data_IF_331923023352
#
_entry.id   IF_331923023352
#
_cell.length_a   1.000
_cell.length_b   1.000
_cell.length_c   1.000
_cell.angle_alpha   90.00
_cell.angle_beta   90.00
_cell.angle_gamma   90.00
#
_symmetry.space_group_name_H-M   'P 1'
#
loop_
_entity.id
_entity.type
_entity.pdbx_description
1 polymer ?
#
# COMPACT_ATOMS: atom_id res chain seq x y z
N UNK A 1 3.10 5.62 1.66
CA UNK A 1 2.36 4.46 0.64
C UNK A 1 0.83 5.28 0.70
N UNK A 2 0.05 5.42 -0.50
CA UNK A 2 -1.64 5.93 -0.77
C UNK A 2 -1.90 5.94 -1.96
N UNK A 3 -3.09 5.74 -2.21
CA UNK A 3 -4.00 5.58 -3.04
C UNK A 3 -5.05 6.66 -3.87
N UNK A 4 -4.45 6.25 -5.43
CA UNK A 4 -4.54 7.81 -6.32
C UNK A 4 -5.67 6.87 -6.54
N UNK A 5 -7.06 8.27 -6.45
CA UNK A 5 -8.34 7.73 -7.70
C UNK A 5 -8.38 8.36 -8.97
N UNK A 6 -9.23 7.99 -10.03
CA UNK A 6 -8.74 8.07 -11.39
C UNK A 6 -10.30 7.22 -12.01
N UNK A 7 -11.16 7.93 -12.81
CA UNK A 7 -12.03 7.66 -13.87
C UNK A 7 -11.17 6.68 -15.40
N UNK A 8 -11.65 5.84 -15.43
CA UNK A 8 -11.90 5.53 -16.90
C UNK A 8 -12.26 6.42 -17.97
N UNK A 9 -12.17 6.29 -19.35
CA UNK A 9 -13.23 6.81 -20.95
C UNK A 9 -14.99 6.27 -20.21
N UNK A 10 -14.83 5.27 -19.72
CA UNK A 10 -16.63 4.89 -19.68
C UNK A 10 -17.05 5.58 -18.46
N UNK A 11 -16.02 6.59 -17.41
CA UNK A 11 -17.01 6.79 -16.30
C UNK A 11 -17.02 6.40 -14.60
N UNK A 12 -16.02 5.10 -15.08
CA UNK A 12 -16.03 3.73 -14.17
C UNK A 12 -14.69 4.24 -13.49
N UNK A 13 -15.07 4.58 -12.04
CA UNK A 13 -13.67 4.87 -10.88
C UNK A 13 -12.75 3.54 -10.94
N UNK A 14 -11.49 3.78 -10.98
CA UNK A 14 -10.40 3.01 -10.48
C UNK A 14 -9.70 3.68 -8.95
N UNK A 15 -8.71 3.09 -8.48
CA UNK A 15 -7.72 3.53 -7.36
C UNK A 15 -6.58 2.89 -7.56
N UNK A 16 -5.36 3.24 -7.73
CA UNK A 16 -3.82 2.48 -7.66
C UNK A 16 -3.79 2.81 -6.19
N UNK A 17 -3.11 1.56 -5.69
CA UNK A 17 -2.37 1.97 -4.57
C UNK A 17 -0.74 1.93 -5.07
N UNK A 18 -0.12 3.48 -4.51
CA UNK A 18 1.33 3.44 -4.55
C UNK A 18 2.21 3.17 -3.16
N UNK A 19 2.92 2.12 -4.05
CA UNK A 19 4.36 2.26 -2.98
C UNK A 19 5.46 3.04 -2.98
N UNK A 20 6.23 4.09 -2.37
CA UNK A 20 7.28 4.60 -2.72
C UNK A 20 8.10 4.52 -1.73
N UNK A 21 9.40 4.46 -1.36
CA UNK A 21 10.64 4.19 -0.91
C UNK A 21 10.92 5.76 -0.66
N UNK A 22 11.00 6.32 0.62
CA UNK A 22 11.12 7.60 0.51
C UNK A 22 12.57 7.76 0.74
N UNK A 23 13.63 7.18 0.85
CA UNK A 23 14.69 7.58 0.79
C UNK A 23 15.16 7.60 -0.36
N UNK A 24 14.61 6.12 -1.63
CA UNK A 24 15.27 6.22 -2.88
C UNK A 24 14.60 7.44 -3.75
N UNK A 25 13.37 7.93 -3.34
CA UNK A 25 12.23 8.25 -4.22
C UNK A 25 12.02 7.43 -5.16
N UNK A 26 12.12 5.83 -5.18
CA UNK A 26 11.77 4.58 -6.26
C UNK A 26 10.07 4.58 -6.01
N UNK A 27 9.12 4.22 -6.62
CA UNK A 27 8.32 3.48 -6.92
C UNK A 27 7.90 1.83 -6.81
N UNK A 28 8.81 1.23 -6.11
CA UNK A 28 8.46 -0.21 -5.94
C UNK A 28 7.29 -1.31 -6.60
N UNK A 29 6.39 -0.17 -6.71
CA UNK A 29 4.79 -0.92 -6.40
C UNK A 29 3.62 0.29 -6.76
N UNK A 30 2.94 -0.45 -7.80
CA UNK A 30 1.69 0.15 -7.96
C UNK A 30 0.63 -0.80 -8.22
N UNK A 31 -0.46 -0.76 -7.91
CA UNK A 31 -1.05 -1.56 -8.31
C UNK A 31 -2.91 -0.87 -8.14
N UNK A 32 -3.49 -1.11 -9.36
CA UNK A 32 -4.29 -0.66 -9.80
C UNK A 32 -5.69 -1.61 -10.05
N UNK A 33 -6.94 -1.29 -9.14
CA UNK A 33 -8.31 -2.05 -9.13
C UNK A 33 -9.31 -1.22 -9.40
N UNK A 34 -10.68 -2.04 -9.40
CA UNK A 34 -11.86 -1.06 -9.28
C UNK A 34 -12.50 -0.72 -7.63
N UNK A 35 -11.96 -1.82 -6.95
CA UNK A 35 -12.10 -2.03 -5.43
C UNK A 35 -10.84 -2.67 -4.45
N UNK A 36 -9.63 -1.68 -4.11
CA UNK A 36 -8.81 -2.25 -3.48
C UNK A 36 -9.33 -2.55 -1.71
N UNK A 37 -8.84 -3.29 -1.61
CA UNK A 37 -9.14 -3.73 0.05
C UNK A 37 -7.92 -4.03 0.65
N UNK A 38 -7.89 -3.75 2.21
CA UNK A 38 -6.49 -3.95 3.48
C UNK A 38 -6.20 -5.67 2.91
N UNK A 39 -6.93 -6.47 1.90
CA UNK A 39 -5.87 -7.50 2.09
C UNK A 39 -5.28 -7.34 0.11
N UNK A 40 -5.82 -6.54 -0.52
CA UNK A 40 -4.72 -6.46 -1.50
C UNK A 40 -3.74 -5.17 -1.62
N UNK A 41 -3.15 -4.66 -0.57
CA UNK A 41 -2.38 -3.60 0.42
C UNK A 41 -1.26 -4.96 1.15
N UNK A 42 -1.93 -6.17 1.56
CA UNK A 42 -1.11 -7.20 2.49
C UNK A 42 -0.55 -7.67 1.85
N UNK A 43 -0.91 -7.97 0.37
CA UNK A 43 -0.50 -9.06 -1.00
C UNK A 43 0.49 -7.88 -1.79
N UNK A 44 0.30 -7.28 -1.91
CA UNK A 44 1.08 -6.09 -2.84
C UNK A 44 2.64 -5.71 -1.74
N UNK A 45 2.25 -5.72 0.01
CA UNK A 45 3.61 -5.67 0.73
C UNK A 45 4.26 -7.21 0.66
N UNK A 46 3.67 -8.50 0.85
CA UNK A 46 3.87 -9.53 0.37
C UNK A 46 4.35 -10.02 -0.81
N UNK A 47 4.19 -9.65 -1.58
CA UNK A 47 5.09 -9.78 -3.17
C UNK A 47 6.03 -8.73 -3.37
N UNK A 48 6.12 -7.93 -2.64
CA UNK A 48 8.00 -6.70 -2.20
C UNK A 48 8.64 -7.55 -1.92
N UNK A 49 8.54 -8.18 -0.69
CA UNK A 49 9.13 -8.93 0.15
C UNK A 49 9.44 -10.28 -0.53
N UNK A 50 9.09 -11.31 -0.88
CA UNK A 50 9.21 -12.29 -1.83
C UNK A 50 9.75 -12.30 -3.06
N UNK A 51 9.21 -11.49 -3.97
CA UNK A 51 10.29 -11.43 -5.31
C UNK A 51 11.20 -10.34 -5.47
N UNK A 52 10.53 -9.04 -4.64
CA UNK A 52 11.87 -7.96 -5.56
C UNK A 52 12.96 -7.68 -3.91
N UNK A 53 13.06 -8.72 -2.83
CA UNK A 53 13.62 -8.86 -1.53
C UNK A 53 13.52 -7.64 -0.72
N UNK A 54 12.30 -6.69 -0.66
CA UNK A 54 12.10 -5.30 -0.15
C UNK A 54 11.33 -5.40 0.71
N UNK A 55 11.68 -5.55 2.26
CA UNK A 55 11.41 -5.61 3.33
C UNK A 55 11.40 -3.66 4.00
N UNK A 56 10.65 -3.10 3.84
CA UNK A 56 10.48 -1.62 4.63
C UNK A 56 11.32 -1.57 5.92
N UNK A 57 11.54 -0.87 6.68
CA UNK A 57 11.69 -0.91 7.95
C UNK A 57 10.48 -0.20 8.59
N UNK A 58 9.75 0.88 7.85
CA UNK A 58 8.57 1.52 8.47
C UNK A 58 7.40 1.69 7.10
N UNK A 59 6.25 1.29 7.72
CA UNK A 59 5.38 1.85 6.95
C UNK A 59 4.60 2.96 7.13
N UNK A 60 4.60 3.91 6.29
CA UNK A 60 3.57 5.25 6.66
C UNK A 60 2.69 5.51 5.51
N UNK A 61 1.57 5.87 5.80
CA UNK A 61 0.49 5.88 5.14
C UNK A 61 -0.32 7.24 5.15
N UNK A 62 -0.66 8.43 4.37
CA UNK A 62 -1.01 9.16 4.35
C UNK A 62 -2.23 9.88 4.27
N UNK A 63 -3.32 8.50 3.76
CA UNK A 63 -4.91 8.77 4.12
C UNK A 63 -5.21 8.02 5.68
N UNK A 64 -5.54 9.27 6.25
CA UNK A 64 -6.22 9.00 6.99
C UNK A 64 -7.04 8.02 7.78
N UNK A 65 -7.51 7.04 8.94
CA UNK A 65 -8.64 6.68 9.56
C UNK A 65 -8.81 5.65 8.75
N UNK A 66 -8.98 5.44 7.19
CA UNK A 66 -9.59 4.25 6.69
C UNK A 66 -8.69 3.15 5.85
N UNK A 67 -7.63 3.30 5.72
CA UNK A 67 -7.13 2.45 4.76
C UNK A 67 -5.80 1.39 5.16
N UNK A 68 -5.68 2.05 6.38
CA UNK A 68 -4.91 0.87 7.32
C UNK A 68 -6.15 -0.21 7.80
N UNK A 69 -6.30 -0.79 7.06
CA UNK A 69 -6.91 -2.04 7.59
C UNK A 69 -6.37 -3.32 8.54
N UNK A 70 -6.81 -3.65 9.17
CA UNK A 70 -6.24 -4.64 10.07
C UNK A 70 -5.48 -5.86 9.15
N UNK A 71 -5.56 -6.25 8.59
CA UNK A 71 -4.72 -6.91 7.41
C UNK A 71 -3.67 -6.54 6.95
N UNK A 72 -3.71 -5.45 6.99
CA UNK A 72 -1.77 -4.52 6.82
C UNK A 72 -1.45 -4.45 8.34
N UNK A 73 -2.15 -3.99 9.17
CA UNK A 73 -1.62 -4.22 10.76
C UNK A 73 -1.16 -5.77 10.72
N UNK A 74 -2.04 -6.82 10.31
CA UNK A 74 -1.73 -8.15 11.01
C UNK A 74 -0.52 -8.32 10.12
N UNK A 75 -0.46 -8.01 8.57
CA UNK A 75 0.67 -8.06 8.01
C UNK A 75 2.01 -7.47 8.40
N UNK A 76 2.46 -6.30 9.00
CA UNK A 76 2.94 -5.65 9.47
C UNK A 76 3.82 -6.64 10.95
N UNK A 77 2.94 -6.31 12.05
CA UNK A 77 2.95 -7.19 13.09
C UNK A 77 3.38 -8.93 12.95
N UNK A 78 3.08 -9.31 11.91
CA UNK A 78 4.07 -10.72 11.71
C UNK A 78 5.10 -10.48 10.74
N UNK A 79 5.03 -9.43 10.02
CA UNK A 79 6.46 -9.26 9.84
C UNK A 79 7.32 -7.85 10.75
N UNK A 80 7.25 -7.77 11.87
CA UNK A 80 8.24 -6.65 12.61
C UNK A 80 8.19 -5.58 12.06
N UNK A 81 7.60 -5.04 11.47
CA UNK A 81 7.40 -3.78 10.48
C UNK A 81 6.29 -2.81 11.53
N UNK A 82 6.91 -1.56 11.58
CA UNK A 82 6.41 -0.33 12.05
C UNK A 82 5.15 0.62 11.01
N UNK A 83 3.97 0.14 11.33
CA UNK A 83 2.99 0.84 10.40
C UNK A 83 2.46 2.27 11.28
N UNK A 84 2.61 3.16 10.88
CA UNK A 84 2.81 4.53 11.47
C UNK A 84 1.68 5.52 10.57
N UNK A 85 0.95 5.88 11.53
CA UNK A 85 -0.07 7.13 10.59
C UNK A 85 0.93 8.61 10.84
N UNK A 86 0.80 9.44 9.53
CA UNK A 86 0.61 11.12 9.60
C UNK A 86 -0.26 11.40 9.69
N UNK A 87 0.13 12.34 10.60
CA UNK A 87 -1.13 13.42 10.95
C UNK A 87 -1.58 14.10 9.83
#
# INVERSE_FOLDING_TARGET
>A
MDFVSDNLFNGRRFRALTVVDNFSQECPAIHAGKSLKGEDVARVMEALRVLDNRLPVGIQTDNGSKFISKSLDKWAYEHRQLAQRIP
#
